data_IF_632623633990
#
_entry.id   IF_632623633990
#
_cell.length_a   1.000
_cell.length_b   1.000
_cell.length_c   1.000
_cell.angle_alpha   90.00
_cell.angle_beta   90.00
_cell.angle_gamma   90.00
#
_symmetry.space_group_name_H-M   'P 1'
#
loop_
_entity.id
_entity.type
_entity.pdbx_description
1 polymer ?
#
# COMPACT_ATOMS: atom_id res chain seq x y z
N UNK A 1 -4.96 4.64 1.28
CA UNK A 1 -3.81 3.61 0.07
C UNK A 1 -5.31 3.12 -1.03
N UNK A 2 -6.18 2.89 -0.85
CA UNK A 2 -7.44 2.31 -2.15
C UNK A 2 -7.51 3.72 -2.61
N UNK A 3 -8.29 4.44 -2.30
CA UNK A 3 -8.94 5.52 -2.65
C UNK A 3 -7.99 6.15 -4.05
N UNK A 4 -6.22 6.25 -3.36
CA UNK A 4 -5.91 6.80 -4.99
C UNK A 4 -5.16 5.62 -6.09
N UNK A 5 -5.21 4.63 -5.42
CA UNK A 5 -4.81 2.93 -6.23
C UNK A 5 -6.49 3.10 -7.44
N UNK A 6 -7.48 2.72 -7.12
CA UNK A 6 -8.88 2.68 -7.25
C UNK A 6 -8.64 3.56 -8.59
N UNK A 7 -8.25 5.20 -8.82
CA UNK A 7 -7.89 5.60 -10.53
C UNK A 7 -6.81 5.28 -10.94
N UNK A 8 -6.18 4.39 -10.47
CA UNK A 8 -5.22 3.98 -11.12
C UNK A 8 -5.42 3.04 -12.80
N UNK A 9 -5.19 3.68 -14.06
CA UNK A 9 -5.16 2.96 -15.38
C UNK A 9 -3.89 1.78 -15.32
N UNK A 10 -4.27 0.93 -16.34
CA UNK A 10 -3.05 -0.14 -15.90
C UNK A 10 -1.86 0.15 -15.36
N UNK A 11 -1.14 0.90 -16.67
CA UNK A 11 0.40 1.40 -16.56
C UNK A 11 0.33 2.23 -15.46
N UNK A 12 -0.08 3.03 -15.10
CA UNK A 12 0.01 3.60 -13.41
C UNK A 12 0.11 2.61 -12.14
N UNK A 13 -0.67 1.24 -12.15
CA UNK A 13 -0.85 0.92 -11.63
C UNK A 13 0.58 -0.35 -11.64
N UNK A 14 0.84 -0.66 -12.81
CA UNK A 14 2.62 -1.37 -12.79
C UNK A 14 3.58 -0.48 -12.60
N UNK A 15 3.46 0.83 -12.90
CA UNK A 15 4.66 1.97 -12.08
C UNK A 15 4.40 2.17 -10.68
N UNK A 16 3.41 1.98 -10.26
CA UNK A 16 2.76 1.90 -8.68
C UNK A 16 3.61 0.35 -8.26
N UNK A 17 3.50 -0.83 -8.59
CA UNK A 17 3.47 -2.27 -8.30
C UNK A 17 5.02 -2.50 -8.47
N UNK A 18 5.95 -1.45 -9.20
CA UNK A 18 7.45 -1.85 -9.77
C UNK A 18 7.99 -0.90 -8.62
N UNK A 19 7.66 -0.12 -8.20
CA UNK A 19 8.22 1.21 -7.01
C UNK A 19 7.59 0.25 -5.83
N UNK A 20 7.30 -0.69 -5.28
CA UNK A 20 6.67 -1.28 -4.22
C UNK A 20 7.82 -2.00 -3.55
N UNK A 21 8.86 -2.33 -2.83
CA UNK A 21 10.02 -2.38 -2.22
C UNK A 21 8.98 -3.92 -1.30
N UNK A 22 9.35 -5.05 -1.57
CA UNK A 22 8.68 -6.46 -0.88
C UNK A 22 8.26 -7.06 -1.59
N UNK A 23 7.29 -6.82 -2.51
CA UNK A 23 6.74 -7.60 -3.31
C UNK A 23 7.59 -8.69 -4.38
N UNK A 24 8.78 -8.49 -4.38
CA UNK A 24 9.62 -9.25 -5.19
C UNK A 24 9.10 -9.91 -6.59
N UNK A 25 8.41 -8.83 -7.27
CA UNK A 25 7.91 -9.19 -8.47
C UNK A 25 9.41 -9.03 -9.44
N UNK A 26 9.14 -10.04 -11.23
CA UNK A 26 9.42 -10.06 -11.98
C UNK A 26 9.01 -9.50 -13.08
N UNK A 27 9.92 -8.75 -13.88
CA UNK A 27 9.04 -8.07 -15.35
C UNK A 27 8.26 -8.94 -16.11
N UNK A 28 8.40 -10.15 -15.88
CA UNK A 28 7.59 -11.23 -16.42
C UNK A 28 6.26 -11.24 -15.76
N UNK A 29 6.16 -10.80 -14.20
CA UNK A 29 4.97 -10.78 -13.45
C UNK A 29 4.18 -9.93 -13.74
N UNK A 30 4.80 -8.50 -13.60
CA UNK A 30 4.31 -7.05 -14.57
C UNK A 30 3.67 -7.11 -15.72
N UNK A 31 4.66 -7.50 -16.53
CA UNK A 31 3.65 -8.23 -18.31
C UNK A 31 2.88 -8.74 -17.72
N UNK A 32 2.12 -10.05 -17.01
CA UNK A 32 0.71 -10.09 -16.66
C UNK A 32 -0.17 -9.55 -16.33
N UNK A 33 0.27 -8.60 -15.82
CA UNK A 33 -0.45 -7.50 -14.93
C UNK A 33 -1.25 -6.48 -16.73
N UNK A 34 -0.02 -6.55 -17.34
CA UNK A 34 0.17 -5.47 -18.21
C UNK A 34 -1.12 -5.90 -19.35
N UNK A 35 -0.71 -6.99 -19.58
CA UNK A 35 -1.43 -8.11 -21.06
C UNK A 35 -3.03 -7.94 -20.58
N UNK A 36 -2.81 -8.26 -19.21
CA UNK A 36 -4.69 -8.39 -18.83
C UNK A 36 -4.89 -7.29 -18.64
N UNK A 37 -4.72 -6.55 -18.65
CA UNK A 37 -5.21 -4.93 -19.09
C UNK A 37 -6.07 -4.33 -17.21
N UNK A 38 -5.18 -4.82 -16.15
CA UNK A 38 -5.60 -5.10 -14.88
C UNK A 38 -6.07 -3.65 -14.85
N UNK A 39 -6.91 -2.90 -13.91
CA UNK A 39 -6.72 -1.57 -13.80
C UNK A 39 -6.48 -1.57 -11.99
N UNK A 40 -5.97 -0.12 -11.23
CA UNK A 40 -6.14 -0.52 -10.05
C UNK A 40 -7.46 -0.63 -9.24
N UNK A 41 -8.99 -0.79 -10.08
CA UNK A 41 -9.76 -1.06 -9.49
C UNK A 41 -9.85 -2.25 -9.60
N UNK A 42 -9.31 -2.77 -10.09
CA UNK A 42 -9.44 -4.49 -10.31
C UNK A 42 -8.85 -5.18 -9.75
N UNK A 43 -7.03 -4.68 -9.79
CA UNK A 43 -5.85 -4.88 -8.81
C UNK A 43 -6.92 -4.85 -6.98
N UNK A 44 -7.25 -3.94 -6.59
CA UNK A 44 -7.50 -4.19 -5.19
C UNK A 44 -8.95 -5.22 -4.87
N UNK A 45 -9.20 -5.95 -6.15
CA UNK A 45 -10.25 -6.81 -5.88
C UNK A 45 -10.08 -8.63 -6.49
N UNK A 46 -8.77 -8.42 -6.64
CA UNK A 46 -8.07 -9.84 -7.20
C UNK A 46 -7.64 -10.45 -6.01
N UNK A 47 -7.72 -11.72 -6.39
CA UNK A 47 -7.56 -13.25 -5.72
C UNK A 47 -6.33 -13.55 -6.40
N UNK A 48 -5.86 -14.49 -5.82
CA UNK A 48 -4.56 -15.24 -5.60
C UNK A 48 -5.25 -16.53 -6.58
N UNK A 49 -6.48 -16.70 -6.76
CA UNK A 49 -6.72 -17.59 -7.74
C UNK A 49 -7.20 -16.71 -9.30
N UNK A 50 -7.60 -15.89 -9.43
CA UNK A 50 -7.06 -15.44 -11.01
C UNK A 50 -6.03 -14.77 -11.52
N UNK A 51 -5.16 -14.80 -10.59
CA UNK A 51 -3.63 -14.25 -10.62
C UNK A 51 -3.52 -15.69 -11.09
N UNK A 52 -3.23 -17.04 -10.41
CA UNK A 52 -2.92 -18.30 -10.93
C UNK A 52 -3.60 -18.43 -12.28
N UNK A 53 -4.85 -18.29 -12.17
CA UNK A 53 -5.30 -18.42 -13.75
C UNK A 53 -5.47 -17.92 -14.71
N UNK A 54 -4.55 -16.79 -14.76
CA UNK A 54 -3.70 -16.39 -15.76
C UNK A 54 -2.10 -16.47 -16.30
N UNK A 55 -1.95 -16.81 -15.50
CA UNK A 55 -0.41 -17.80 -15.85
C UNK A 55 0.47 -16.88 -14.62
N UNK A 56 0.21 -16.80 -13.51
CA UNK A 56 0.90 -16.15 -12.54
C UNK A 56 1.96 -16.88 -11.58
N UNK A 57 3.14 -17.20 -11.59
CA UNK A 57 3.37 -17.85 -10.78
C UNK A 57 2.73 -18.02 -8.73
N UNK A 58 2.72 -19.10 -8.13
CA UNK A 58 2.06 -19.16 -6.77
C UNK A 58 2.82 -17.94 -6.15
N UNK A 59 3.76 -17.74 -6.20
CA UNK A 59 4.79 -16.87 -4.90
C UNK A 59 4.36 -15.42 -5.09
N UNK A 60 4.57 -14.70 -6.31
CA UNK A 60 3.60 -12.86 -6.40
C UNK A 60 2.85 -13.26 -6.55
N UNK A 61 1.83 -14.10 -6.87
CA UNK A 61 0.51 -14.52 -6.92
C UNK A 61 0.04 -13.82 -5.61
N UNK A 62 0.62 -14.35 -4.78
CA UNK A 62 -0.24 -14.65 -3.29
C UNK A 62 0.38 -13.26 -2.59
N UNK A 63 1.95 -12.84 -2.75
CA UNK A 63 2.41 -11.38 -2.70
C UNK A 63 0.94 -10.49 -3.06
N UNK A 64 0.88 -10.31 -4.12
CA UNK A 64 0.23 -9.22 -5.10
C UNK A 64 -1.52 -9.65 -4.30
N UNK A 65 -2.07 -10.74 -3.72
CA UNK A 65 -3.18 -10.77 -3.24
C UNK A 65 -3.14 -10.14 -1.47
N UNK A 66 -2.29 -10.58 -1.22
CA UNK A 66 -1.68 -10.28 0.50
C UNK A 66 -1.95 -8.56 0.15
N UNK A 67 -0.94 -7.96 -0.59
CA UNK A 67 -0.72 -6.53 -1.06
C UNK A 67 -1.98 -5.77 -1.00
N UNK A 68 -2.91 -6.13 -1.91
CA UNK A 68 -4.26 -5.78 -2.69
C UNK A 68 -5.08 -5.56 -1.48
N UNK A 69 -4.98 -6.54 -0.70
CA UNK A 69 -5.65 -6.34 0.59
C UNK A 69 -5.33 -5.66 1.70
N UNK A 70 -4.03 -5.93 1.94
CA UNK A 70 -2.89 -4.50 2.66
C UNK A 70 -3.52 -2.91 2.39
N UNK A 71 -3.56 -2.75 0.86
CA UNK A 71 -3.95 -1.31 0.40
C UNK A 71 -5.76 -1.31 0.45
N UNK A 72 -6.54 -1.96 0.52
CA UNK A 72 -7.46 -2.25 1.48
C UNK A 72 -7.87 -1.55 3.08
N UNK A 73 -6.81 -2.66 3.66
CA UNK A 73 -6.93 -1.85 5.33
C UNK A 73 -6.28 -0.71 5.35
N UNK A 74 -5.23 -0.55 4.51
CA UNK A 74 -4.30 1.23 4.52
C UNK A 74 -5.00 2.19 4.22
N UNK A 75 -6.85 2.09 4.50
CA UNK A 75 -7.63 3.04 4.37
C UNK A 75 -7.93 3.61 6.32
N UNK A 76 -7.96 2.68 6.80
CA UNK A 76 -7.63 2.76 8.84
C UNK A 76 -6.83 3.27 9.05
N UNK A 77 -5.89 3.73 8.80
CA UNK A 77 -5.21 5.10 9.46
C UNK A 77 -5.30 6.43 9.03
N UNK A 78 -6.84 6.79 8.80
CA UNK A 78 -7.03 7.85 8.60
C UNK A 78 -6.57 8.34 10.40
N UNK A 79 -5.96 9.52 10.53
CA UNK A 79 -5.71 10.36 11.30
C UNK A 79 -6.64 9.88 12.76
N UNK A 80 -7.86 9.95 12.03
CA UNK A 80 -8.77 9.85 13.61
C UNK A 80 -9.23 8.38 13.89
N UNK A 81 -8.47 6.91 13.47
CA UNK A 81 -8.65 6.14 13.64
C UNK A 81 -7.22 5.85 14.99
N UNK A 82 -6.27 6.86 14.85
CA UNK A 82 -5.20 7.14 16.57
C UNK A 82 -5.93 7.73 17.41
N UNK A 83 -6.56 6.96 18.22
CA UNK A 83 -8.02 7.45 19.42
C UNK A 83 -7.25 7.46 20.81
N UNK A 84 -5.83 6.53 20.54
CA UNK A 84 -5.29 6.14 22.20
C UNK A 84 -4.30 6.58 21.91
N UNK A 85 -3.42 6.64 23.58
CA UNK A 85 -2.11 6.82 23.55
C UNK A 85 -1.25 6.09 22.81
N UNK A 86 -1.83 4.64 22.65
CA UNK A 86 -1.31 3.62 22.15
C UNK A 86 -0.76 4.21 20.45
N UNK A 87 -1.75 4.11 20.23
CA UNK A 87 -1.35 4.80 18.82
C UNK A 87 -0.92 6.01 18.25
N UNK A 88 -1.25 7.02 19.40
CA UNK A 88 -0.03 7.80 19.33
C UNK A 88 0.95 7.85 19.23
N UNK A 89 1.71 6.97 20.29
CA UNK A 89 3.30 6.60 20.39
C UNK A 89 3.87 5.74 19.24
N UNK A 90 2.50 4.97 18.79
CA UNK A 90 3.34 4.04 17.37
C UNK A 90 3.70 5.00 16.41
N UNK A 91 2.74 6.10 15.91
CA UNK A 91 3.17 7.45 15.36
C UNK A 91 4.58 8.29 15.56
N UNK A 92 4.42 8.62 16.91
CA UNK A 92 5.94 9.17 17.62
C UNK A 92 7.18 8.57 17.27
N UNK A 93 6.95 7.03 17.22
CA UNK A 93 8.31 6.49 17.72
C UNK A 93 8.89 6.11 16.00
N UNK A 94 7.99 6.04 15.02
CA UNK A 94 8.58 6.57 14.07
C UNK A 94 8.82 7.64 13.34
N UNK A 95 8.93 9.34 14.38
CA UNK A 95 9.58 10.43 13.93
C UNK A 95 10.79 10.35 15.26
N UNK A 96 11.13 9.11 16.17
CA UNK A 96 12.00 9.05 16.92
C UNK A 96 11.95 9.95 18.36
N UNK A 97 10.73 10.02 18.19
CA UNK A 97 9.82 10.45 19.80
C UNK A 97 9.60 9.86 20.23
N UNK A 98 10.25 9.40 21.22
CA UNK A 98 10.07 8.33 22.53
C UNK A 98 9.24 9.28 23.56
N UNK A 99 8.38 8.81 24.33
CA UNK A 99 7.61 9.20 25.00
C UNK A 99 6.74 10.29 24.92
N UNK A 100 7.30 11.93 25.38
CA UNK A 100 6.73 12.50 25.67
C UNK A 100 6.31 13.58 25.09
N UNK A 101 4.63 13.74 24.69
CA UNK A 101 4.54 15.33 23.71
C UNK A 101 5.46 16.32 23.39
N UNK A 102 5.75 16.75 24.73
CA UNK A 102 6.95 17.74 25.11
C UNK A 102 7.75 17.81 24.32
N UNK A 103 8.88 16.63 23.95
CA UNK A 103 9.90 16.48 22.86
C UNK A 103 9.35 17.04 20.88
N UNK A 104 8.32 17.27 21.03
CA UNK A 104 7.70 17.63 19.93
C UNK A 104 8.26 19.07 19.45
N UNK A 105 9.18 19.48 18.13
CA UNK A 105 9.31 20.71 18.11
C UNK A 105 8.07 21.57 18.08
N UNK A 106 8.03 22.72 18.51
CA UNK A 106 7.02 23.74 18.03
C UNK A 106 7.29 24.32 17.71
N UNK A 107 5.79 24.72 16.59
CA UNK A 107 5.86 25.58 15.62
C UNK A 107 6.41 27.42 15.60
N UNK A 108 7.58 27.49 15.06
CA UNK A 108 7.46 29.03 15.54
C UNK A 108 7.43 29.81 14.20
N UNK A 109 5.95 30.46 14.54
CA UNK A 109 5.70 31.70 12.93
C UNK A 109 6.63 32.50 13.04
N UNK A 110 7.00 32.75 12.03
CA UNK A 110 7.83 33.76 11.35
C UNK A 110 6.55 35.06 10.81
N UNK A 111 6.90 36.13 11.40
CA UNK A 111 6.47 37.83 10.77
C UNK A 111 6.38 38.02 9.25
#
# INVERSE_FOLDING_TARGET
MANKIKKYKTKELVDFLYKEDGLELEEEDLEIIRKQRVSGRDFLNISKEELQGVGMKLGPAKRLADFAEECKEKKLCSFSTYKTHKDLSEVLEKYGIFGDITRIPQFIPHK
#
